data_IF_235521365396
#
_entry.id   IF_235521365396
#
_cell.length_a   1.000
_cell.length_b   1.000
_cell.length_c   1.000
_cell.angle_alpha   90.00
_cell.angle_beta   90.00
_cell.angle_gamma   90.00
#
_symmetry.space_group_name_H-M   'P 1'
#
loop_
_entity.id
_entity.type
_entity.pdbx_description
1 polymer ?
#
# COMPACT_ATOMS: atom_id res chain seq x y z
N UNK A 1 6.23 -0.24 3.38
CA UNK A 1 7.94 0.15 3.83
C UNK A 1 8.83 -0.58 3.40
N UNK A 2 10.06 0.92 2.66
CA UNK A 2 11.07 0.10 1.97
C UNK A 2 12.21 0.54 3.01
N UNK A 3 12.98 -0.94 3.85
CA UNK A 3 14.19 -1.16 3.74
C UNK A 3 14.92 -2.54 4.27
N UNK A 4 16.25 -2.64 4.60
CA UNK A 4 17.02 -3.63 3.92
C UNK A 4 15.75 -5.15 4.45
N UNK A 5 16.53 -6.44 4.39
CA UNK A 5 15.42 -7.49 4.56
C UNK A 5 15.80 -7.94 6.26
N UNK A 6 14.29 -8.15 6.92
CA UNK A 6 14.65 -9.01 7.90
C UNK A 6 14.29 -10.21 7.50
N UNK A 7 15.23 -10.89 8.02
CA UNK A 7 14.94 -12.69 7.81
C UNK A 7 14.43 -13.18 9.14
N UNK A 8 13.88 -14.21 8.54
CA UNK A 8 13.13 -14.91 9.12
C UNK A 8 13.82 -15.54 10.76
N UNK A 9 13.33 -15.04 11.99
CA UNK A 9 13.84 -15.75 13.00
C UNK A 9 13.05 -15.65 14.22
N UNK A 10 13.04 -16.11 15.26
CA UNK A 10 12.01 -16.16 16.52
C UNK A 10 12.17 -15.02 17.10
N UNK A 11 13.51 -14.75 17.46
CA UNK A 11 13.18 -13.58 18.61
C UNK A 11 12.83 -12.66 17.75
N UNK A 12 12.71 -12.21 16.99
CA UNK A 12 11.80 -11.01 16.05
C UNK A 12 10.78 -11.02 16.10
N UNK A 13 10.24 -12.55 15.75
CA UNK A 13 8.67 -13.21 15.54
C UNK A 13 8.09 -13.14 16.46
N UNK A 14 8.59 -13.11 18.10
CA UNK A 14 8.35 -13.27 19.41
C UNK A 14 7.89 -11.64 20.22
N UNK A 15 9.24 -10.74 19.34
CA UNK A 15 9.02 -9.56 19.55
C UNK A 15 8.00 -8.50 19.35
N UNK A 16 7.53 -9.32 18.00
CA UNK A 16 6.80 -8.38 17.22
C UNK A 16 5.23 -9.34 17.19
N UNK A 17 5.22 -10.36 18.16
CA UNK A 17 3.75 -10.66 18.09
C UNK A 17 2.88 -10.38 19.79
N UNK A 18 4.27 -9.56 20.07
CA UNK A 18 3.21 -9.41 21.85
C UNK A 18 2.32 -8.09 21.16
N UNK A 19 2.23 -7.40 20.06
CA UNK A 19 1.54 -6.49 19.57
C UNK A 19 0.47 -6.98 18.70
N UNK A 20 0.94 -8.30 17.80
CA UNK A 20 0.71 -8.66 16.80
C UNK A 20 -0.35 -10.66 17.45
N UNK A 21 -1.02 -10.82 18.61
CA UNK A 21 -1.16 -12.00 18.93
C UNK A 21 -1.81 -13.15 17.89
N UNK A 22 -0.96 -14.08 18.03
CA UNK A 22 -1.63 -15.25 17.03
C UNK A 22 -1.33 -15.14 15.83
N UNK A 23 -1.06 -14.27 15.16
CA UNK A 23 -0.16 -14.19 13.77
C UNK A 23 0.85 -15.35 13.42
N UNK A 24 0.67 -15.95 12.56
CA UNK A 24 1.44 -17.10 12.12
C UNK A 24 1.88 -16.51 11.06
N UNK A 25 3.38 -17.05 11.41
CA UNK A 25 4.71 -17.27 10.62
C UNK A 25 4.39 -18.25 9.30
N UNK A 26 4.95 -17.76 8.25
CA UNK A 26 5.24 -18.64 7.11
C UNK A 26 6.06 -18.23 6.62
N UNK A 27 7.57 -19.13 6.04
CA UNK A 27 8.78 -18.88 5.17
C UNK A 27 8.27 -19.68 3.65
N UNK A 28 8.54 -18.82 3.03
CA UNK A 28 9.26 -19.52 1.77
C UNK A 28 10.71 -19.72 1.09
N UNK A 29 10.72 -21.22 1.00
CA UNK A 29 11.58 -21.97 1.49
C UNK A 29 12.67 -21.81 0.14
N UNK A 30 11.74 -22.62 -1.12
CA UNK A 30 12.58 -23.38 -1.90
C UNK A 30 12.34 -22.63 -3.81
N UNK A 31 11.09 -22.11 -3.62
CA UNK A 31 10.97 -21.64 -5.23
C UNK A 31 10.50 -20.38 -5.32
N UNK A 32 9.97 -19.62 -5.94
CA UNK A 32 9.34 -18.48 -5.77
C UNK A 32 7.59 -18.93 -5.84
N UNK A 33 6.72 -18.41 -5.54
CA UNK A 33 5.38 -19.18 -4.86
C UNK A 33 4.38 -17.79 -5.53
N UNK A 34 3.14 -17.96 -6.02
CA UNK A 34 2.09 -17.05 -6.10
C UNK A 34 1.65 -17.13 -4.58
N UNK A 35 1.08 -16.39 -3.37
CA UNK A 35 0.22 -16.34 -2.39
C UNK A 35 -0.41 -15.60 -2.91
N UNK A 36 -2.20 -15.64 -3.11
CA UNK A 36 -2.94 -14.61 -2.88
C UNK A 36 -2.61 -13.67 -3.94
N UNK A 37 -1.89 -13.78 -5.69
CA UNK A 37 -1.96 -12.66 -6.18
C UNK A 37 -0.23 -12.03 -5.96
N UNK A 38 0.40 -11.94 -4.99
CA UNK A 38 2.00 -12.21 -4.52
C UNK A 38 2.66 -12.93 -5.06
N UNK A 39 3.61 -12.77 -6.06
CA UNK A 39 4.78 -13.34 -6.20
C UNK A 39 5.65 -13.19 -4.79
N UNK A 40 6.60 -14.11 -4.16
CA UNK A 40 6.94 -14.15 -3.39
C UNK A 40 8.56 -15.16 -3.47
N UNK A 41 9.40 -14.34 -3.21
CA UNK A 41 11.21 -15.21 -3.65
C UNK A 41 11.41 -16.23 -1.94
N UNK A 42 12.24 -16.81 -2.62
CA UNK A 42 12.75 -17.63 -1.50
C UNK A 42 13.52 -16.58 -0.69
N UNK A 43 12.95 -16.87 0.75
CA UNK A 43 13.67 -16.02 1.82
C UNK A 43 12.33 -15.27 2.13
N UNK A 44 11.45 -14.91 1.22
CA UNK A 44 10.87 -13.82 1.55
C UNK A 44 9.94 -14.65 2.72
N UNK A 45 9.22 -13.78 3.94
CA UNK A 45 8.26 -14.56 5.09
C UNK A 45 7.15 -13.69 5.32
N UNK A 46 6.33 -14.64 5.94
CA UNK A 46 4.96 -13.88 6.00
C UNK A 46 4.39 -13.31 7.45
N UNK A 47 3.66 -12.84 8.09
CA UNK A 47 3.14 -12.81 9.20
C UNK A 47 1.32 -12.60 8.94
N UNK A 48 0.85 -13.42 9.03
CA UNK A 48 -0.50 -13.54 8.79
C UNK A 48 -1.80 -13.75 10.15
N UNK A 49 -2.74 -12.56 9.85
CA UNK A 49 -3.64 -12.72 11.01
C UNK A 49 -4.34 -14.44 11.14
N UNK A 50 -5.20 -14.47 12.04
CA UNK A 50 -5.66 -16.27 12.13
C UNK A 50 -7.04 -15.82 10.77
N UNK A 51 -7.67 -15.12 10.59
CA UNK A 51 -8.67 -15.18 9.57
C UNK A 51 -8.10 -14.72 8.44
N UNK A 52 -6.71 -14.35 8.22
CA UNK A 52 -5.91 -14.41 6.58
C UNK A 52 -6.19 -13.18 6.36
N UNK A 53 -7.20 -12.57 6.67
CA UNK A 53 -7.56 -10.72 5.86
C UNK A 53 -6.41 -10.23 6.18
N UNK A 54 -5.43 -9.96 7.08
CA UNK A 54 -4.28 -9.18 7.49
C UNK A 54 -2.77 -10.04 7.04
N UNK A 55 -1.89 -9.43 6.39
CA UNK A 55 -0.46 -10.20 6.40
C UNK A 55 0.38 -9.13 6.03
N UNK A 56 1.35 -9.71 6.67
CA UNK A 56 2.82 -8.58 7.06
C UNK A 56 3.45 -9.49 6.29
N UNK A 57 3.91 -8.87 5.20
CA UNK A 57 5.26 -9.33 4.15
C UNK A 57 6.66 -9.17 4.04
N UNK A 58 7.36 -9.87 4.57
CA UNK A 58 8.76 -9.49 4.68
C UNK A 58 9.51 -10.04 3.24
N UNK A 59 9.87 -8.51 2.98
CA UNK A 59 10.53 -8.99 1.46
C UNK A 59 12.44 -8.68 1.08
N UNK A 60 13.02 -8.80 0.40
CA UNK A 60 14.23 -8.90 0.29
C UNK A 60 14.68 -6.66 0.53
N UNK A 61 13.85 -6.43 0.14
CA UNK A 61 13.77 -4.50 0.37
C UNK A 61 12.84 -4.28 0.74
N UNK A 62 11.97 -4.56 0.98
CA UNK A 62 10.68 -3.98 1.46
C UNK A 62 9.98 -5.26 2.73
N UNK A 63 8.94 -3.71 3.84
CA UNK A 63 8.22 -4.79 4.34
C UNK A 63 6.56 -4.08 4.06
N UNK A 64 5.80 -5.20 4.06
CA UNK A 64 4.28 -4.42 3.25
C UNK A 64 3.22 -4.95 4.10
N UNK A 65 2.65 -4.54 4.96
CA UNK A 65 1.39 -4.57 5.99
C UNK A 65 0.11 -4.24 4.68
N UNK A 66 -0.47 -5.43 4.54
CA UNK A 66 -1.41 -5.46 3.53
C UNK A 66 -3.06 -5.99 4.41
N UNK A 67 -4.14 -5.11 3.92
CA UNK A 67 -5.51 -5.89 4.63
C UNK A 67 -6.37 -5.97 3.73
N UNK A 68 -6.89 -6.81 3.19
CA UNK A 68 -7.45 -7.17 2.38
C UNK A 68 -9.31 -7.26 3.05
N UNK A 69 -9.92 -6.55 1.95
CA UNK A 69 -11.57 -6.34 2.40
C UNK A 69 -12.45 -5.73 1.27
N UNK A 70 -13.68 -6.13 1.66
CA UNK A 70 -14.78 -5.88 0.75
C UNK A 70 -15.63 -4.90 1.07
N UNK A 71 -15.49 -3.94 1.76
CA UNK A 71 -16.09 -2.75 2.45
C UNK A 71 -15.97 -1.86 1.19
N UNK A 72 -16.62 -0.92 1.75
CA UNK A 72 -16.64 0.17 0.50
C UNK A 72 -15.91 1.15 1.07
N UNK A 73 -14.73 2.02 0.05
CA UNK A 73 -14.39 3.17 0.72
C UNK A 73 -14.67 4.36 1.54
N UNK A 74 -14.11 4.29 2.87
CA UNK A 74 -14.68 5.28 3.64
C UNK A 74 -12.95 6.24 4.12
N UNK A 75 -13.07 7.47 4.46
CA UNK A 75 -11.81 7.52 4.81
C UNK A 75 -11.45 7.36 6.32
N UNK A 76 -12.71 6.69 7.27
CA UNK A 76 -12.37 6.05 8.60
C UNK A 76 -11.53 4.75 8.22
N UNK A 77 -11.93 3.81 7.04
CA UNK A 77 -11.26 2.53 6.76
C UNK A 77 -9.80 3.10 6.29
N UNK A 78 -9.17 3.94 6.01
CA UNK A 78 -7.63 4.55 5.51
C UNK A 78 -7.80 4.91 6.35
N UNK A 79 -8.13 5.92 7.46
CA UNK A 79 -7.14 6.18 8.70
C UNK A 79 -7.07 5.31 9.70
N UNK A 80 -7.58 4.22 9.59
CA UNK A 80 -8.02 2.80 10.60
C UNK A 80 -6.26 2.11 9.92
N UNK A 81 -6.40 1.80 8.48
CA UNK A 81 -5.24 1.49 7.67
C UNK A 81 -3.71 2.14 8.22
N UNK A 82 -3.64 3.38 8.09
CA UNK A 82 -2.73 4.18 8.29
C UNK A 82 -2.22 4.56 9.17
N UNK A 83 -3.15 4.32 10.82
CA UNK A 83 -2.61 4.13 12.09
C UNK A 83 -2.49 2.92 12.46
N UNK A 84 -2.61 1.48 12.04
CA UNK A 84 -2.11 0.31 11.95
C UNK A 84 -0.56 0.24 11.19
N UNK A 85 -0.78 1.06 10.29
CA UNK A 85 0.65 0.99 9.46
C UNK A 85 1.53 1.65 10.29
N UNK A 86 1.26 2.47 10.92
CA UNK A 86 2.33 3.59 12.14
C UNK A 86 2.22 2.75 12.83
N UNK A 87 1.26 1.98 13.86
CA UNK A 87 2.13 1.33 15.41
C UNK A 87 2.92 0.00 14.67
N UNK A 88 2.59 -0.65 13.63
CA UNK A 88 3.32 -1.51 13.32
C UNK A 88 4.74 -1.81 12.42
N UNK A 89 4.90 -0.35 11.71
CA UNK A 89 6.02 0.07 11.43
C UNK A 89 6.89 0.50 12.41
N UNK A 90 6.47 1.48 13.34
CA UNK A 90 7.13 2.11 14.77
C UNK A 90 7.76 1.28 15.14
N UNK A 91 7.36 -0.30 15.40
CA UNK A 91 7.66 -0.93 15.91
C UNK A 91 8.93 -1.91 15.81
N UNK A 92 8.44 -2.47 13.97
CA UNK A 92 9.46 -3.40 13.64
C UNK A 92 10.82 -2.66 13.47
N UNK A 93 10.73 -0.97 13.51
CA UNK A 93 12.00 -0.04 12.82
C UNK A 93 12.58 -0.32 14.98
N UNK A 94 11.88 -0.11 15.81
CA UNK A 94 12.20 -0.26 17.22
C UNK A 94 12.70 -1.52 17.50
N UNK A 95 12.61 -2.98 17.02
CA UNK A 95 13.13 -4.09 17.27
C UNK A 95 14.43 -4.35 16.81
N UNK A 96 14.20 -3.53 15.36
CA UNK A 96 15.45 -4.22 14.17
C UNK A 96 16.46 -2.84 14.32
N UNK A 97 16.42 -1.73 14.48
CA UNK A 97 17.38 -0.79 15.13
C UNK A 97 17.17 0.11 13.37
N UNK A 98 16.61 -0.39 12.77
CA UNK A 98 16.55 0.14 11.14
C UNK A 98 16.06 1.23 10.72
N UNK A 99 16.16 1.61 9.88
CA UNK A 99 15.94 3.13 9.04
C UNK A 99 15.23 2.37 7.63
N UNK A 100 13.82 3.50 7.18
CA UNK A 100 12.94 2.80 6.44
C UNK A 100 14.03 4.00 4.91
N UNK A 101 14.26 3.94 3.72
CA UNK A 101 14.60 4.40 2.53
C UNK A 101 13.86 4.85 1.78
N UNK A 102 11.90 4.55 1.84
CA UNK A 102 11.20 4.95 1.00
C UNK A 102 9.60 4.74 1.87
N UNK A 103 8.90 5.30 1.88
CA UNK A 103 7.37 5.58 2.39
C UNK A 103 6.35 5.15 1.77
N UNK A 104 5.47 4.34 1.99
CA UNK A 104 4.29 4.19 0.95
C UNK A 104 2.83 3.62 1.23
N UNK A 105 1.88 4.22 0.67
CA UNK A 105 0.49 3.64 1.18
C UNK A 105 -0.10 3.59 0.26
N UNK A 106 -0.81 2.41 -0.17
CA UNK A 106 -1.65 2.23 -1.43
C UNK A 106 -2.72 1.30 -1.36
N UNK A 107 -3.82 2.42 -1.14
CA UNK A 107 -5.13 1.82 -1.25
C UNK A 107 -5.06 1.41 -2.73
N UNK A 108 -5.61 -0.07 -2.67
CA UNK A 108 -6.47 -0.27 -4.19
C UNK A 108 -8.15 -0.64 -4.21
N UNK A 109 -8.88 -0.14 -5.12
CA UNK A 109 -10.03 -0.07 -4.94
C UNK A 109 -10.84 -0.68 -6.12
N UNK A 110 -11.86 -1.54 -6.15
CA UNK A 110 -12.57 -2.33 -7.63
C UNK A 110 -13.70 -1.45 -7.61
N UNK A 111 -14.18 -1.23 -8.52
CA UNK A 111 -15.32 -0.37 -9.15
C UNK A 111 -16.22 -1.61 -8.97
N UNK A 112 -17.32 -0.89 -8.56
CA UNK A 112 -18.64 -1.42 -8.47
C UNK A 112 -19.72 -0.75 -9.07
N UNK A 113 -19.44 0.32 -9.83
CA UNK A 113 -20.89 0.75 -10.64
C UNK A 113 -21.15 0.54 -11.50
N UNK A 114 -21.77 1.76 -12.53
CA UNK A 114 -22.12 1.62 -14.09
C UNK A 114 -20.54 1.10 -14.91
N UNK A 115 -20.26 0.68 -15.69
CA UNK A 115 -18.81 0.60 -16.67
C UNK A 115 -19.20 1.78 -17.38
N UNK A 116 -20.30 2.13 -17.67
CA UNK A 116 -20.41 3.27 -18.98
C UNK A 116 -19.76 4.38 -18.15
N UNK A 117 -20.56 4.97 -16.32
CA UNK A 117 -19.80 6.39 -15.85
C UNK A 117 -18.91 5.48 -15.27
N UNK A 118 -17.73 4.87 -15.75
CA UNK A 118 -16.43 4.44 -15.42
C UNK A 118 -15.64 4.74 -16.67
N UNK A 119 -16.00 4.35 -17.74
CA UNK A 119 -15.48 4.61 -18.99
C UNK A 119 -15.65 6.48 -19.31
N UNK A 120 -16.74 7.06 -18.59
CA UNK A 120 -16.68 8.49 -19.14
C UNK A 120 -15.94 9.08 -17.88
N UNK A 121 -15.97 8.59 -16.35
CA UNK A 121 -15.20 9.18 -15.82
C UNK A 121 -13.43 8.92 -16.01
N UNK A 122 -13.26 7.89 -16.65
CA UNK A 122 -11.63 7.49 -17.09
C UNK A 122 -11.48 9.24 -17.90
N UNK A 123 -12.56 8.85 -18.84
CA UNK A 123 -12.44 10.17 -19.66
C UNK A 123 -11.91 11.40 -19.09
N UNK A 124 -12.76 11.84 -18.32
CA UNK A 124 -12.91 12.84 -17.40
C UNK A 124 -11.67 12.72 -17.06
N UNK A 125 -10.65 12.09 -16.34
CA UNK A 125 -9.38 11.66 -15.53
C UNK A 125 -8.48 12.16 -16.22
N UNK A 126 -8.54 11.36 -17.27
CA UNK A 126 -7.60 11.96 -18.61
C UNK A 126 -7.52 13.69 -19.17
N UNK A 127 -8.30 14.24 -18.89
CA UNK A 127 -8.43 15.68 -19.36
C UNK A 127 -8.01 16.74 -18.16
N UNK A 128 -7.97 15.78 -16.41
CA UNK A 128 -7.31 16.53 -15.07
C UNK A 128 -5.61 16.26 -15.27
N UNK A 129 -5.19 17.46 -15.54
CA UNK A 129 -3.74 17.61 -15.55
C UNK A 129 -3.00 18.25 -14.53
N UNK A 130 -3.69 18.86 -13.38
CA UNK A 130 -3.00 19.37 -12.29
C UNK A 130 -3.55 18.78 -11.15
N UNK A 131 -2.97 18.92 -10.24
CA UNK A 131 -3.42 18.69 -9.11
C UNK A 131 -2.24 19.11 -7.67
N UNK A 132 -2.93 20.06 -6.50
CA UNK A 132 -2.02 20.39 -5.59
C UNK A 132 -1.07 21.83 -6.43
N UNK A 133 -1.29 22.16 -7.52
CA UNK A 133 -1.08 23.03 -8.30
C UNK A 133 0.69 22.53 -9.17
N UNK A 134 0.94 20.98 -8.62
CA UNK A 134 1.79 20.50 -9.41
C UNK A 134 0.65 19.52 -10.75
N UNK A 135 1.88 19.39 -11.80
CA UNK A 135 1.62 19.32 -12.85
C UNK A 135 1.79 17.72 -13.21
N UNK A 136 1.14 16.84 -14.35
CA UNK A 136 1.32 15.20 -14.70
C UNK A 136 3.26 15.48 -15.48
N UNK A 137 3.74 14.47 -15.14
CA UNK A 137 5.31 14.11 -14.95
C UNK A 137 5.12 13.17 -16.63
N UNK A 138 4.41 12.17 -16.89
CA UNK A 138 4.48 11.60 -17.82
C UNK A 138 3.36 10.88 -18.44
N UNK A 139 3.19 10.23 -19.39
CA UNK A 139 1.67 10.35 -20.39
C UNK A 139 1.50 8.46 -20.11
N UNK A 140 1.95 7.23 -19.34
CA UNK A 140 2.08 5.94 -19.45
C UNK A 140 0.07 5.94 -18.88
N UNK A 141 -0.72 4.85 -18.92
CA UNK A 141 -1.78 4.88 -18.60
C UNK A 141 -1.79 4.84 -17.01
N UNK A 142 -1.21 5.91 -16.27
CA UNK A 142 -1.20 6.06 -14.90
C UNK A 142 -0.41 7.39 -14.96
N UNK A 143 -1.46 8.17 -14.32
CA UNK A 143 -0.94 9.65 -13.61
C UNK A 143 -0.21 10.01 -12.71
N UNK A 144 1.01 10.44 -12.40
CA UNK A 144 1.96 10.54 -11.61
C UNK A 144 2.07 12.51 -11.02
N UNK A 145 1.71 12.75 -9.87
CA UNK A 145 1.68 14.20 -9.27
C UNK A 145 2.80 14.16 -8.60
N UNK A 146 3.79 14.89 -8.77
CA UNK A 146 5.02 14.94 -7.57
C UNK A 146 4.73 16.13 -7.03
N UNK A 147 4.67 15.61 -5.73
CA UNK A 147 4.05 16.72 -4.57
C UNK A 147 5.22 17.35 -3.93
N UNK A 148 5.55 18.93 -3.14
CA UNK A 148 6.08 18.75 -1.88
C UNK A 148 5.64 18.81 -0.89
N UNK A 149 5.62 17.86 0.08
CA UNK A 149 4.88 17.83 1.48
C UNK A 149 6.04 17.71 2.60
N UNK A 150 5.46 17.66 3.66
CA UNK A 150 6.28 18.32 4.61
C UNK A 150 5.65 17.38 5.89
N UNK A 151 7.17 16.01 6.08
CA UNK A 151 7.23 15.18 6.58
C UNK A 151 8.36 15.61 7.34
N UNK A 152 7.89 15.52 9.20
CA UNK A 152 8.81 15.55 10.40
C UNK A 152 9.54 17.15 10.50
N UNK A 153 8.76 18.09 9.67
CA UNK A 153 9.37 19.43 9.49
C UNK A 153 10.61 19.22 8.21
N UNK A 154 10.77 18.34 7.45
CA UNK A 154 11.51 18.68 6.00
C UNK A 154 10.41 18.68 4.70
N UNK A 155 11.21 19.04 3.75
CA UNK A 155 9.95 18.61 2.64
C UNK A 155 10.44 17.77 2.00
N UNK A 156 9.94 16.68 1.35
CA UNK A 156 9.73 15.88 0.07
C UNK A 156 8.86 15.37 -0.53
N UNK A 157 9.80 15.53 -1.81
CA UNK A 157 8.69 14.86 -2.94
C UNK A 157 7.82 13.49 -2.53
N UNK A 158 6.96 13.71 -2.65
CA UNK A 158 5.81 12.65 -2.44
C UNK A 158 5.36 12.51 -3.80
N UNK A 159 5.17 11.21 -4.21
CA UNK A 159 4.83 10.76 -5.85
C UNK A 159 3.52 10.66 -5.16
N UNK A 160 2.09 10.86 -6.22
CA UNK A 160 1.04 10.27 -6.14
C UNK A 160 0.57 9.82 -7.54
N UNK A 161 0.74 8.47 -7.36
CA UNK A 161 0.42 7.47 -8.89
C UNK A 161 -1.32 7.25 -8.75
N UNK A 162 -1.84 7.65 -9.62
CA UNK A 162 -2.96 6.99 -10.06
C UNK A 162 -2.77 5.83 -11.20
N UNK A 163 -3.23 4.67 -11.04
CA UNK A 163 -3.41 3.85 -12.20
C UNK A 163 -4.79 2.77 -12.15
N UNK A 164 -5.60 2.82 -13.46
CA UNK A 164 -6.69 2.71 -13.97
C UNK A 164 -6.49 1.08 -14.58
N UNK A 165 -7.11 -0.04 -14.45
CA UNK A 165 -7.01 -1.22 -15.16
C UNK A 165 -8.04 -2.09 -15.27
N UNK A 166 -8.12 -3.16 -15.90
CA UNK A 166 -8.99 -4.25 -15.60
C UNK A 166 -8.12 -5.12 -15.29
N UNK A 167 -8.48 -6.11 -13.97
CA UNK A 167 -8.19 -7.26 -13.28
C UNK A 167 -9.05 -8.52 -14.00
N UNK A 168 -8.60 -9.52 -13.97
CA UNK A 168 -9.19 -10.78 -14.15
C UNK A 168 -8.78 -11.69 -13.15
N UNK A 169 -9.57 -11.36 -11.89
CA UNK A 169 -9.78 -12.46 -10.42
C UNK A 169 -10.09 -13.74 -10.63
N UNK A 170 -9.78 -15.00 -10.37
CA UNK A 170 -10.72 -15.52 -9.92
C UNK A 170 -11.42 -16.09 -8.69
N UNK A 171 -12.81 -15.54 -9.12
CA UNK A 171 -13.80 -15.73 -7.51
C UNK A 171 -14.38 -16.89 -7.64
N UNK A 172 -15.32 -17.34 -6.20
CA UNK A 172 -16.03 -18.48 -6.58
C UNK A 172 -17.06 -17.89 -6.22
N UNK A 173 -18.17 -18.25 -7.25
CA UNK A 173 -19.34 -18.19 -7.80
C UNK A 173 -20.31 -19.66 -7.26
N UNK A 174 -20.89 -19.91 -6.86
CA UNK A 174 -21.84 -21.25 -5.88
C UNK A 174 -21.13 -22.37 -6.39
N UNK A 175 -20.04 -22.00 -5.33
CA UNK A 175 -18.57 -23.21 -5.32
C UNK A 175 -18.22 -23.20 -6.57
N UNK A 176 -18.20 -22.77 -7.74
CA UNK A 176 -17.64 -23.08 -8.98
C UNK A 176 -16.31 -21.39 -9.39
N UNK A 177 -15.55 -21.80 -9.35
CA UNK A 177 -14.20 -20.75 -10.10
C UNK A 177 -14.34 -20.26 -11.29
N UNK A 178 -14.42 -19.29 -10.99
CA UNK A 178 -14.82 -18.29 -12.51
C UNK A 178 -14.48 -17.14 -12.31
N UNK A 179 -13.49 -17.03 -13.40
CA UNK A 179 -13.15 -15.49 -13.81
C UNK A 179 -13.59 -14.88 -14.18
N UNK A 180 -13.83 -13.46 -13.63
CA UNK A 180 -14.33 -11.87 -13.76
C UNK A 180 -13.71 -11.09 -14.34
N UNK A 181 -14.05 -10.29 -15.00
CA UNK A 181 -13.62 -9.20 -15.42
C UNK A 181 -13.76 -8.02 -14.44
N UNK A 182 -13.05 -7.31 -13.75
CA UNK A 182 -13.49 -6.13 -12.71
C UNK A 182 -12.54 -5.25 -12.70
N UNK A 183 -13.17 -3.87 -12.67
CA UNK A 183 -12.42 -2.77 -12.98
C UNK A 183 -11.65 -1.94 -12.21
N UNK A 184 -10.42 -1.92 -11.46
CA UNK A 184 -9.44 -1.75 -10.52
C UNK A 184 -8.86 -0.10 -10.71
N UNK A 185 -8.58 0.37 -9.55
CA UNK A 185 -7.86 1.70 -9.38
C UNK A 185 -7.19 1.75 -8.65
N UNK A 186 -5.66 1.72 -8.89
CA UNK A 186 -4.83 1.79 -7.54
C UNK A 186 -4.41 3.50 -7.17
N UNK A 187 -3.92 3.83 -5.65
CA UNK A 187 -3.60 4.99 -5.61
C UNK A 187 -2.51 4.27 -4.51
N UNK A 188 -1.10 4.56 -5.55
CA UNK A 188 0.22 4.90 -4.89
C UNK A 188 0.87 6.11 -4.58
N UNK A 189 1.11 6.21 -3.30
CA UNK A 189 1.28 7.61 -2.74
C UNK A 189 2.49 7.21 -1.77
N UNK A 190 3.92 7.39 -2.55
CA UNK A 190 4.92 7.15 -1.55
C UNK A 190 6.04 8.30 -1.84
N UNK A 191 6.94 8.46 -1.02
CA UNK A 191 7.91 9.19 -1.29
C UNK A 191 9.03 8.85 -1.96
N UNK A 192 9.43 9.60 -2.41
CA UNK A 192 10.81 9.75 -3.81
C UNK A 192 12.03 9.03 -2.98
N UNK A 193 12.64 8.11 -3.90
CA UNK A 193 14.03 7.54 -3.51
C UNK A 193 15.35 8.51 -3.62
N UNK A 194 15.47 8.79 -2.21
CA UNK A 194 16.72 9.96 -1.95
C UNK A 194 17.66 8.93 -1.04
N UNK A 195 19.18 8.59 -2.06
CA UNK A 195 19.95 7.65 -1.75
C UNK A 195 20.39 8.21 -0.12
N UNK A 196 20.34 10.02 -0.37
CA UNK A 196 20.64 10.56 1.06
C UNK A 196 20.17 10.70 2.08
N UNK A 197 19.32 10.11 2.40
CA UNK A 197 18.04 10.54 3.56
C UNK A 197 17.59 8.66 3.82
N UNK A 198 17.49 8.60 4.94
CA UNK A 198 16.47 7.64 5.48
C UNK A 198 15.44 8.34 6.70
N UNK A 199 14.53 7.80 6.11
CA UNK A 199 13.29 7.96 7.25
C UNK A 199 13.74 7.08 8.62
N UNK A 200 13.57 7.73 9.91
CA UNK A 200 13.43 6.83 11.16
C UNK A 200 11.92 6.78 11.41
N UNK A 201 11.72 6.82 13.17
CA UNK A 201 10.63 5.93 13.63
C UNK A 201 9.66 7.48 13.58
N UNK A 202 10.12 8.32 13.72
CA UNK A 202 9.31 9.90 14.17
C UNK A 202 9.35 10.49 12.49
N UNK A 203 9.40 10.58 11.48
CA UNK A 203 9.37 10.56 10.09
C UNK A 203 8.23 9.37 9.45
N UNK A 204 8.69 8.08 9.96
CA UNK A 204 8.12 6.71 9.48
C UNK A 204 6.60 7.41 10.28
N UNK A 205 6.23 7.93 11.29
CA UNK A 205 5.74 8.06 12.04
C UNK A 205 4.36 9.34 11.65
N UNK A 206 4.53 10.46 10.87
CA UNK A 206 4.14 11.51 10.88
C UNK A 206 3.64 11.47 9.00
N UNK A 207 4.71 10.55 8.53
CA UNK A 207 4.17 9.85 7.32
C UNK A 207 2.75 9.15 7.30
N UNK A 208 2.75 7.95 8.08
CA UNK A 208 1.49 7.13 8.66
C UNK A 208 0.53 7.82 8.79
N UNK A 209 0.59 8.92 9.84
CA UNK A 209 -0.48 9.88 10.43
C UNK A 209 -1.02 10.98 9.20
N UNK A 210 -0.36 11.37 8.30
CA UNK A 210 -0.79 12.31 7.40
C UNK A 210 -1.36 10.88 6.14
N UNK A 211 -1.44 9.84 6.17
CA UNK A 211 -1.63 8.67 5.10
C UNK A 211 -2.93 9.28 4.69
N UNK A 212 -3.87 9.16 5.76
CA UNK A 212 -5.15 8.81 5.08
C UNK A 212 -6.32 10.54 4.73
N UNK A 213 -5.41 11.77 5.06
CA UNK A 213 -5.53 12.77 4.25
C UNK A 213 -4.81 12.89 2.81
N UNK A 214 -3.59 12.33 2.86
CA UNK A 214 -3.44 12.06 1.45
C UNK A 214 -4.77 11.40 0.22
N UNK A 215 -4.34 10.23 0.85
CA UNK A 215 -5.42 9.29 -0.07
C UNK A 215 -6.96 9.83 0.11
N UNK A 216 -7.73 10.65 0.94
CA UNK A 216 -8.50 10.80 0.79
C UNK A 216 -8.71 12.20 -0.32
N UNK A 217 -7.78 12.99 -0.12
CA UNK A 217 -7.48 14.33 -1.12
C UNK A 217 -7.04 13.78 -2.05
N UNK A 218 -6.23 12.92 -2.57
CA UNK A 218 -6.37 12.31 -3.76
C UNK A 218 -7.19 11.65 -4.35
N UNK A 219 -8.24 10.86 -4.09
CA UNK A 219 -9.59 9.97 -4.17
C UNK A 219 -10.61 11.47 -4.90
N UNK A 220 -10.98 12.53 -3.37
CA UNK A 220 -11.58 13.35 -3.94
C UNK A 220 -11.33 14.31 -5.47
N UNK A 221 -10.12 14.43 -5.43
CA UNK A 221 -9.67 15.15 -6.81
C UNK A 221 -10.44 14.17 -8.09
N UNK A 222 -10.36 12.97 -8.04
CA UNK A 222 -11.10 12.16 -8.83
C UNK A 222 -12.35 12.23 -9.29
N UNK A 223 -13.21 12.22 -7.43
CA UNK A 223 -15.07 11.62 -7.67
C UNK A 223 -15.37 12.91 -7.19
N UNK A 224 -14.93 14.00 -6.80
CA UNK A 224 -15.53 15.03 -5.91
C UNK A 224 -16.43 16.07 -7.08
N UNK A 225 -16.06 15.93 -8.35
CA UNK A 225 -17.09 17.31 -9.28
C UNK A 225 -18.29 16.04 -9.59
#
# INVERSE_FOLDING_TARGET
MFMPQITFNWEFISAIQTMLPNYIPSVISDTPQVIKGMLLSPGDWILSSPDDNIRIVFQAQKVDYIINTNIEYTQDIVSTLANNCNQIFKRIMEITGMRASRLAIAPTLEYKGDTTLFKNFVNKIYAKNTFKESKVDNCDFSQVFRVDEEINGKQFIVNYLSKFYVATPIVVVNGINTIQEVNMVDFDINTFVNPEYSFDTNATSDFFQKGAGFCSEFLLWYIGE
#
